data_IF_600042479446
#
_entry.id   IF_600042479446
#
_cell.length_a   1.000
_cell.length_b   1.000
_cell.length_c   1.000
_cell.angle_alpha   90.00
_cell.angle_beta   90.00
_cell.angle_gamma   90.00
#
_symmetry.space_group_name_H-M   'P 1'
#
loop_
_entity.id
_entity.type
_entity.pdbx_description
1 polymer ?
#
# COMPACT_ATOMS: atom_id res chain seq x y z
N UNK A 1 -1.61 -14.98 -0.47
CA UNK A 1 -1.05 -14.18 1.21
C UNK A 1 -3.05 -13.51 0.96
N UNK A 2 -3.59 -13.43 2.28
CA UNK A 2 -4.25 -12.70 2.47
C UNK A 2 -4.47 -11.08 3.32
N UNK A 3 -4.82 -10.25 3.24
CA UNK A 3 -4.83 -9.11 3.97
C UNK A 3 -5.60 -9.45 5.04
N UNK A 4 -5.53 -9.87 6.67
CA UNK A 4 -6.05 -9.83 7.79
C UNK A 4 -7.17 -8.39 7.74
N UNK A 5 -8.47 -9.03 8.15
CA UNK A 5 -9.20 -8.02 8.21
C UNK A 5 -9.11 -6.68 9.19
N UNK A 6 -8.20 -7.43 10.55
CA UNK A 6 -7.98 -6.32 11.40
C UNK A 6 -7.04 -5.53 10.99
N UNK A 7 -6.97 -4.15 11.22
CA UNK A 7 -6.26 -3.52 10.65
C UNK A 7 -5.79 -2.72 9.51
N UNK A 8 -7.18 -3.07 8.78
CA UNK A 8 -7.49 -2.87 6.77
C UNK A 8 -8.24 -2.04 7.13
N UNK A 9 -8.71 -1.08 5.99
CA UNK A 9 -9.53 -0.07 5.63
C UNK A 9 -10.27 -0.45 4.60
N UNK A 10 -11.63 -0.04 4.61
CA UNK A 10 -12.11 -0.35 2.86
C UNK A 10 -12.41 0.49 2.44
N UNK A 11 -12.73 0.28 0.42
CA UNK A 11 -12.37 1.58 0.12
C UNK A 11 -13.31 1.25 -1.30
N UNK A 12 -14.13 1.90 -1.78
CA UNK A 12 -14.33 1.36 -3.17
C UNK A 12 -14.02 2.28 -4.31
N UNK A 13 -13.60 1.77 -5.50
CA UNK A 13 -12.53 2.44 -6.57
C UNK A 13 -13.55 2.22 -7.64
N UNK A 14 -14.19 2.92 -8.85
CA UNK A 14 -14.53 2.18 -10.09
C UNK A 14 -15.45 1.19 -9.74
N UNK A 15 -16.12 1.14 -8.63
CA UNK A 15 -17.48 0.35 -8.47
C UNK A 15 -17.00 -1.28 -7.59
N UNK A 16 -15.75 -1.41 -7.56
CA UNK A 16 -15.03 -2.24 -7.40
C UNK A 16 -14.69 -2.13 -5.61
N UNK A 17 -14.96 -3.01 -4.55
CA UNK A 17 -14.68 -2.83 -3.55
C UNK A 17 -13.63 -3.36 -2.75
N UNK A 18 -12.40 -2.64 -2.39
CA UNK A 18 -11.12 -2.62 -1.84
C UNK A 18 -10.87 -2.95 -0.76
N UNK A 19 -9.68 -3.97 0.31
CA UNK A 19 -8.77 -3.48 1.64
C UNK A 19 -8.04 -3.20 0.86
N UNK A 20 -7.16 -2.41 1.99
CA UNK A 20 -6.23 -1.80 2.14
C UNK A 20 -5.36 -1.99 3.63
N UNK A 21 -4.12 -1.67 4.02
CA UNK A 21 -3.03 -2.28 4.86
C UNK A 21 -1.71 -1.16 4.92
N UNK A 22 -1.75 -0.58 6.07
CA UNK A 22 -0.43 -0.18 6.15
C UNK A 22 -0.04 -1.20 7.28
N UNK A 23 1.25 -1.32 6.94
CA UNK A 23 1.91 -2.29 8.54
C UNK A 23 1.88 -1.14 9.53
N UNK A 24 1.75 -1.98 10.90
CA UNK A 24 1.58 -1.41 11.92
C UNK A 24 3.39 -0.75 12.26
N UNK A 25 3.77 -1.89 12.68
CA UNK A 25 5.59 -2.09 12.85
C UNK A 25 6.73 -1.07 11.48
N UNK A 26 7.62 -0.63 11.27
CA UNK A 26 8.21 -0.23 10.07
C UNK A 26 9.01 -1.79 10.27
N UNK A 27 9.91 -2.04 8.94
CA UNK A 27 10.72 -1.93 8.92
C UNK A 27 11.71 -2.02 9.25
N UNK A 28 12.87 -2.41 9.33
CA UNK A 28 14.56 -1.79 9.90
C UNK A 28 14.46 -0.52 8.98
N UNK A 29 14.56 -0.84 7.42
CA UNK A 29 14.54 -0.20 6.90
C UNK A 29 14.05 1.18 6.85
N UNK A 30 12.45 0.89 6.95
CA UNK A 30 11.59 2.27 7.17
C UNK A 30 11.86 2.72 8.84
N UNK A 31 12.43 1.86 9.59
CA UNK A 31 12.70 2.44 10.93
C UNK A 31 13.33 3.85 10.95
N UNK A 32 14.32 3.77 10.26
CA UNK A 32 15.53 4.41 10.18
C UNK A 32 15.29 5.37 8.66
N UNK A 33 14.32 5.47 8.09
CA UNK A 33 13.76 5.73 6.95
C UNK A 33 14.71 6.11 5.54
N UNK A 34 15.45 5.07 5.44
CA UNK A 34 16.04 4.60 4.40
C UNK A 34 15.28 4.29 3.03
N UNK A 35 14.00 4.05 3.56
CA UNK A 35 13.08 3.40 2.89
C UNK A 35 11.59 3.46 2.50
N UNK A 36 10.82 4.14 2.21
CA UNK A 36 9.61 4.89 1.95
C UNK A 36 8.76 3.66 2.61
N UNK A 37 7.50 4.03 3.48
CA UNK A 37 6.41 2.62 3.80
C UNK A 37 5.59 2.81 2.48
N UNK A 38 5.47 1.13 2.64
CA UNK A 38 4.57 0.53 1.50
C UNK A 38 3.20 0.27 2.30
N UNK A 39 2.34 -0.11 1.48
CA UNK A 39 1.01 -0.62 1.95
C UNK A 39 0.58 -1.55 0.95
N UNK A 40 -0.05 -2.47 1.60
CA UNK A 40 -1.05 -3.55 0.38
C UNK A 40 -2.23 -3.31 0.17
N UNK A 41 -2.70 -3.57 -0.83
CA UNK A 41 -4.07 -3.77 -1.37
C UNK A 41 -4.46 -5.04 -1.86
N UNK A 42 -5.79 -5.32 -1.60
CA UNK A 42 -6.48 -6.46 -2.46
C UNK A 42 -7.88 -6.44 -2.31
N UNK A 43 -8.79 -7.43 -3.54
CA UNK A 43 -9.98 -6.88 -3.36
C UNK A 43 -10.69 -7.66 -1.98
N UNK A 44 -11.89 -6.74 -2.13
CA UNK A 44 -12.36 -7.27 -0.51
C UNK A 44 -13.79 -8.28 -0.16
N UNK A 45 -14.28 -8.34 -1.27
CA UNK A 45 -15.97 -9.34 -1.83
C UNK A 45 -15.33 -10.59 -2.52
N UNK A 46 -14.29 -11.32 -2.31
CA UNK A 46 -13.86 -12.36 -3.53
C UNK A 46 -13.52 -13.51 -2.47
N UNK A 47 -14.13 -14.63 -2.32
CA UNK A 47 -14.04 -15.29 -1.66
C UNK A 47 -12.68 -16.01 -1.44
N UNK A 48 -11.82 -15.99 -2.29
CA UNK A 48 -10.67 -16.38 -2.60
C UNK A 48 -10.02 -14.99 -2.76
N UNK A 49 -8.44 -14.56 -2.00
CA UNK A 49 -7.92 -13.34 -2.08
C UNK A 49 -6.95 -13.62 -3.45
N UNK A 50 -7.77 -12.54 -4.39
CA UNK A 50 -6.74 -12.21 -5.83
C UNK A 50 -5.28 -11.85 -5.69
N UNK A 51 -4.69 -11.21 -6.85
CA UNK A 51 -3.41 -10.67 -6.54
C UNK A 51 -3.24 -9.57 -5.89
N UNK A 52 -2.62 -9.34 -4.64
CA UNK A 52 -2.48 -8.33 -3.69
C UNK A 52 -1.77 -7.38 -5.07
N UNK A 53 -1.85 -5.64 -4.68
CA UNK A 53 -1.03 -5.08 -4.84
C UNK A 53 -0.38 -4.61 -3.74
N UNK A 54 1.15 -4.36 -3.67
CA UNK A 54 1.87 -3.85 -3.32
C UNK A 54 2.59 -2.55 -3.79
N UNK A 55 2.14 -1.13 -2.88
CA UNK A 55 2.45 0.31 -3.39
C UNK A 55 3.69 0.67 -2.38
N UNK A 56 4.69 1.30 -3.18
CA UNK A 56 5.82 1.90 -2.31
C UNK A 56 5.52 3.23 -2.73
N UNK A 57 5.25 4.06 -1.44
CA UNK A 57 4.50 5.63 -1.44
C UNK A 57 6.06 6.59 -1.45
N UNK A 58 5.87 7.88 -1.25
CA UNK A 58 6.52 8.31 -1.57
C UNK A 58 6.96 9.02 0.30
N UNK A 59 6.28 8.34 1.16
CA UNK A 59 6.50 8.56 2.69
C UNK A 59 6.66 8.11 3.25
N UNK A 60 7.68 8.79 4.67
CA UNK A 60 8.35 8.04 5.76
C UNK A 60 7.18 6.66 6.88
N UNK A 61 7.90 6.01 6.95
CA UNK A 61 6.62 5.16 7.59
C UNK A 61 6.37 5.98 9.03
N UNK A 62 5.15 6.08 9.93
CA UNK A 62 4.66 6.96 10.67
C UNK A 62 5.38 6.46 12.13
N UNK A 63 5.69 5.55 12.32
CA UNK A 63 6.14 4.77 13.77
C UNK A 63 7.72 4.93 13.14
N UNK A 64 8.51 5.46 12.23
CA UNK A 64 9.84 5.79 11.61
C UNK A 64 10.51 6.20 13.49
N UNK A 65 11.64 5.76 13.67
CA UNK A 65 12.38 6.42 15.12
C UNK A 65 13.29 7.54 15.02
N UNK A 66 13.65 7.77 13.72
CA UNK A 66 13.80 9.48 13.68
C UNK A 66 13.95 10.43 14.10
N UNK A 67 11.63 10.08 13.98
CA UNK A 67 10.97 11.35 14.42
C UNK A 67 10.43 11.48 12.99
N UNK A 68 10.69 11.52 12.12
CA UNK A 68 10.35 12.56 10.66
C UNK A 68 9.08 12.67 10.40
N UNK A 69 8.62 13.51 10.16
CA UNK A 69 7.36 13.95 9.90
C UNK A 69 6.62 12.72 8.84
N UNK A 70 5.59 12.95 8.98
CA UNK A 70 5.01 11.16 7.72
C UNK A 70 3.68 12.19 7.58
N UNK A 71 3.27 12.25 6.26
CA UNK A 71 1.85 12.63 5.65
C UNK A 71 1.20 11.41 5.63
N UNK A 72 -0.20 10.84 6.26
CA UNK A 72 -0.71 9.60 6.70
C UNK A 72 -1.45 9.69 5.20
N UNK A 73 -1.33 8.23 5.00
CA UNK A 73 -1.90 7.75 3.30
C UNK A 73 -3.25 8.24 4.00
N UNK A 74 -4.27 9.03 2.41
CA UNK A 74 -5.48 9.46 2.53
C UNK A 74 -6.34 8.53 1.78
N UNK A 75 -7.15 7.68 1.53
CA UNK A 75 -8.09 7.01 0.31
C UNK A 75 -7.63 7.59 -0.42
N UNK A 76 -7.93 8.86 -1.20
CA UNK A 76 -7.42 9.41 -2.21
C UNK A 76 -6.10 9.07 -2.81
N UNK A 77 -4.91 8.66 -1.84
CA UNK A 77 -3.74 8.36 -2.32
C UNK A 77 -4.18 6.66 -2.82
N UNK A 78 -4.84 6.17 -1.93
CA UNK A 78 -5.41 4.74 -2.19
C UNK A 78 -5.79 4.47 -3.92
N UNK A 79 -6.52 5.52 -3.79
CA UNK A 79 -7.57 5.28 -4.79
C UNK A 79 -6.62 5.39 -6.82
N UNK A 80 -6.00 6.84 -6.38
CA UNK A 80 -5.03 7.06 -7.53
C UNK A 80 -4.16 5.74 -7.78
N UNK A 81 -3.40 4.89 -6.42
CA UNK A 81 -2.32 4.03 -7.03
C UNK A 81 -3.54 2.83 -7.23
N UNK A 82 -4.93 2.29 -7.16
CA UNK A 82 -5.68 1.36 -7.20
C UNK A 82 -5.52 1.31 -8.92
N UNK A 83 -6.04 2.65 -9.18
CA UNK A 83 -6.51 3.26 -10.76
C UNK A 83 -4.74 3.07 -11.80
N UNK A 84 -4.27 3.76 -11.14
CA UNK A 84 -2.77 3.26 -11.83
C UNK A 84 -2.26 1.29 -11.91
N UNK A 85 -1.79 0.95 -11.08
CA UNK A 85 -1.81 -0.21 -11.16
C UNK A 85 -2.85 -0.76 -12.07
N UNK A 86 -4.60 -0.75 -11.89
CA UNK A 86 -5.20 -1.31 -12.89
C UNK A 86 -4.85 -0.64 -14.33
N UNK A 87 -4.25 0.47 -14.67
CA UNK A 87 -3.71 0.93 -15.92
C UNK A 87 -2.29 0.15 -16.05
N UNK A 88 -1.69 -0.34 -15.49
CA UNK A 88 -0.02 -0.73 -16.06
C UNK A 88 -0.79 -2.61 -15.75
N UNK A 89 -1.88 -3.31 -15.90
CA UNK A 89 -2.27 -4.68 -15.80
C UNK A 89 -2.28 -5.53 -14.97
N UNK A 90 -2.75 -4.85 -13.54
CA UNK A 90 -2.87 -5.24 -12.68
C UNK A 90 -3.90 -5.92 -12.46
N UNK A 91 -4.11 -7.40 -12.27
CA UNK A 91 -6.08 -7.85 -12.21
C UNK A 91 -5.92 -8.31 -10.58
N UNK A 92 -6.77 -7.56 -9.47
CA UNK A 92 -6.89 -7.99 -8.63
C UNK A 92 -8.17 -9.13 -8.06
N UNK A 93 -8.46 -9.64 -9.12
CA UNK A 93 -9.54 -10.62 -9.38
C UNK A 93 -8.43 -12.31 -9.63
N UNK A 94 -7.58 -11.92 -10.31
CA UNK A 94 -6.90 -13.08 -10.60
C UNK A 94 -6.07 -14.11 -9.60
N UNK A 95 -5.25 -14.86 -8.93
CA UNK A 95 -4.58 -15.26 -8.34
C UNK A 95 -2.88 -15.05 -8.82
N UNK A 96 -1.96 -14.68 -8.01
CA UNK A 96 -0.83 -14.54 -8.48
C UNK A 96 0.41 -13.94 -7.66
N UNK A 97 1.43 -13.77 -8.13
CA UNK A 97 2.03 -13.11 -7.36
C UNK A 97 1.97 -11.74 -7.07
N UNK A 98 2.37 -11.08 -6.12
CA UNK A 98 1.73 -9.78 -5.71
C UNK A 98 2.77 -8.70 -6.88
N UNK A 99 1.61 -7.80 -7.21
CA UNK A 99 2.00 -6.37 -8.44
C UNK A 99 2.15 -5.49 -7.68
N UNK A 100 4.00 -5.20 -7.97
CA UNK A 100 4.37 -4.02 -6.88
C UNK A 100 4.32 -2.51 -7.98
N UNK A 101 4.05 -1.63 -7.09
CA UNK A 101 3.89 -0.37 -7.98
C UNK A 101 4.53 1.08 -6.84
N UNK A 102 5.70 1.65 -7.66
CA UNK A 102 6.58 2.08 -7.25
C UNK A 102 5.79 3.78 -6.78
N UNK A 103 5.64 4.56 -6.19
CA UNK A 103 5.13 5.67 -5.73
C UNK A 103 6.31 6.48 -5.21
N UNK A 104 7.37 6.15 -4.77
CA UNK A 104 8.28 6.55 -3.79
C UNK A 104 8.94 8.13 -4.59
N UNK A 105 8.83 8.81 -5.58
CA UNK A 105 8.85 9.80 -6.25
C UNK A 105 9.01 10.78 -5.52
N UNK A 106 10.01 11.49 -5.28
CA UNK A 106 10.13 12.61 -4.39
C UNK A 106 10.32 12.47 -2.69
N UNK A 107 10.57 10.64 -2.22
CA UNK A 107 10.88 10.39 -0.74
C UNK A 107 12.72 10.80 -1.09
N UNK A 108 12.75 11.60 0.16
CA UNK A 108 14.12 11.60 0.52
C UNK A 108 14.87 10.90 1.92
N UNK A 109 15.61 9.93 1.01
CA UNK A 109 16.24 9.20 2.65
C UNK A 109 16.85 9.79 3.78
N UNK A 110 16.93 9.19 4.59
CA UNK A 110 17.63 9.78 5.71
C UNK A 110 19.05 9.26 6.19
N UNK A 111 20.04 10.39 6.26
CA UNK A 111 21.80 9.86 6.54
C UNK A 111 21.68 8.32 7.63
#
# INVERSE_FOLDING_TARGET
MALNKKGSRRITVDGIEYRWRIRRKPSYMQGLCWTPMTYAVEAANVDQPGTTLIVTSGQAHPSNWLGVETEPIRPAHVAASIREARSQGWDPMLAGAPFSLDRSAGFIPQP
#
